data_IF_081725840455
#
_entry.id   IF_081725840455
#
_cell.length_a   1.000
_cell.length_b   1.000
_cell.length_c   1.000
_cell.angle_alpha   90.00
_cell.angle_beta   90.00
_cell.angle_gamma   90.00
#
_symmetry.space_group_name_H-M   'P 1'
#
loop_
_entity.id
_entity.type
_entity.pdbx_description
1 polymer ?
#
# COMPACT_ATOMS: atom_id res chain seq x y z
N UNK A 1 21.76 15.90 47.72
CA UNK A 1 22.98 14.92 47.15
C UNK A 1 23.27 14.82 45.99
N UNK A 2 24.05 15.36 45.10
CA UNK A 2 25.06 15.70 44.53
C UNK A 2 25.06 14.52 43.06
N UNK A 3 24.33 15.21 41.75
CA UNK A 3 25.68 16.13 41.23
C UNK A 3 26.23 15.06 40.23
N UNK A 4 26.23 15.23 38.90
CA UNK A 4 27.06 15.44 37.86
C UNK A 4 26.70 15.09 36.27
N UNK A 5 27.07 15.75 35.43
CA UNK A 5 27.18 16.72 35.00
C UNK A 5 28.73 15.94 34.21
N UNK A 6 28.32 15.89 32.52
CA UNK A 6 29.83 15.83 31.43
C UNK A 6 29.27 15.80 30.37
N UNK A 7 29.44 16.92 30.23
CA UNK A 7 29.57 17.39 28.57
C UNK A 7 31.06 16.78 28.22
N UNK A 8 31.20 16.87 27.31
CA UNK A 8 32.43 16.77 26.28
C UNK A 8 32.37 16.91 24.72
N UNK A 9 32.79 18.52 24.69
CA UNK A 9 32.74 19.15 23.63
C UNK A 9 34.18 18.64 22.80
N UNK A 10 34.80 18.40 21.71
CA UNK A 10 35.70 17.84 21.13
C UNK A 10 35.51 19.09 19.91
N UNK A 11 36.43 20.34 19.93
CA UNK A 11 36.95 21.23 18.63
C UNK A 11 38.43 20.45 18.68
N UNK A 12 38.72 21.00 17.28
CA UNK A 12 40.45 21.36 16.88
C UNK A 12 40.32 20.51 15.27
N UNK A 13 40.60 21.76 14.63
CA UNK A 13 41.92 22.41 14.51
C UNK A 13 42.97 21.98 13.34
N UNK A 14 43.00 22.54 12.16
CA UNK A 14 44.90 22.15 11.55
C UNK A 14 44.39 22.99 10.39
N UNK A 15 44.85 24.08 9.92
CA UNK A 15 46.20 24.79 9.81
C UNK A 15 47.15 23.69 9.17
N UNK A 16 47.35 24.57 7.91
CA UNK A 16 49.12 24.18 7.43
C UNK A 16 48.53 25.48 5.92
N UNK A 17 49.17 26.68 5.68
CA UNK A 17 50.57 26.98 5.52
C UNK A 17 51.13 26.30 4.44
N UNK A 18 51.24 26.68 3.04
CA UNK A 18 52.23 27.74 3.09
C UNK A 18 53.58 27.64 2.20
N UNK A 19 53.49 27.76 0.77
CA UNK A 19 55.06 27.86 0.54
C UNK A 19 54.81 29.22 -0.80
N UNK A 20 55.54 29.65 -0.75
CA UNK A 20 55.87 30.93 -1.55
C UNK A 20 57.14 30.35 -2.43
N UNK A 21 57.13 30.38 -3.82
CA UNK A 21 58.65 30.48 -4.80
C UNK A 21 58.19 30.81 -6.07
N UNK A 22 59.27 31.85 -6.20
CA UNK A 22 59.32 33.07 -6.79
C UNK A 22 60.36 32.67 -7.86
N UNK A 23 60.25 33.81 -9.43
CA UNK A 23 60.90 33.58 -10.45
C UNK A 23 60.87 32.24 -11.58
N UNK A 24 60.91 33.10 -12.61
CA UNK A 24 61.85 33.47 -13.59
C UNK A 24 61.23 34.08 -14.93
N UNK A 25 62.00 35.38 -15.56
CA UNK A 25 61.21 35.84 -16.81
C UNK A 25 61.98 35.23 -17.82
N UNK A 26 61.35 35.42 -18.31
CA UNK A 26 61.48 35.04 -19.88
C UNK A 26 60.89 35.26 -21.34
N UNK A 27 61.38 36.82 -21.81
CA UNK A 27 60.70 37.52 -23.10
C UNK A 27 60.67 36.25 -24.10
N UNK A 28 59.93 37.52 -25.03
CA UNK A 28 60.30 37.60 -26.57
C UNK A 28 58.91 36.64 -27.49
N UNK A 29 58.38 37.02 -28.38
CA UNK A 29 58.25 37.53 -29.42
C UNK A 29 56.66 36.91 -29.88
N UNK A 30 56.45 38.27 -30.95
CA UNK A 30 54.90 38.65 -31.69
C UNK A 30 54.59 37.06 -32.38
N UNK A 31 53.29 37.05 -32.35
CA UNK A 31 53.10 36.22 -33.27
C UNK A 31 51.48 36.20 -33.50
N UNK A 32 51.10 37.26 -34.07
CA UNK A 32 49.49 37.24 -34.20
C UNK A 32 48.72 36.36 -35.59
N UNK A 33 48.30 35.60 -34.57
CA UNK A 33 47.41 34.36 -35.45
C UNK A 33 45.79 35.02 -35.35
N UNK A 34 45.03 35.17 -35.56
CA UNK A 34 43.33 34.90 -35.21
C UNK A 34 42.88 33.79 -34.85
N UNK A 35 42.54 33.53 -33.53
CA UNK A 35 42.16 32.33 -32.85
C UNK A 35 40.62 32.34 -33.62
N UNK A 36 40.42 31.30 -34.30
CA UNK A 36 39.06 30.99 -34.05
C UNK A 36 38.45 30.17 -33.15
N UNK A 37 37.71 31.31 -32.70
CA UNK A 37 36.59 30.20 -31.64
C UNK A 37 35.67 29.23 -32.08
N UNK A 38 36.44 28.23 -31.69
CA UNK A 38 35.64 27.11 -32.14
C UNK A 38 34.39 27.04 -30.56
N UNK A 39 33.15 26.42 -31.26
CA UNK A 39 32.42 27.13 -29.88
C UNK A 39 32.39 25.60 -29.71
N UNK A 40 32.43 25.34 -28.59
CA UNK A 40 32.45 23.68 -27.80
C UNK A 40 31.52 23.00 -28.77
N UNK A 41 31.33 21.64 -28.90
CA UNK A 41 30.25 20.71 -29.16
C UNK A 41 29.35 20.91 -28.45
N UNK A 42 27.93 20.94 -29.09
CA UNK A 42 26.62 20.83 -28.07
C UNK A 42 26.69 19.75 -27.50
N UNK A 43 26.92 19.83 -26.42
CA UNK A 43 26.49 18.41 -25.71
C UNK A 43 24.63 17.62 -26.05
N UNK A 44 24.61 16.82 -26.88
CA UNK A 44 23.79 16.38 -26.92
C UNK A 44 23.18 15.72 -25.51
N UNK A 45 22.02 16.29 -24.55
CA UNK A 45 21.10 15.72 -23.47
C UNK A 45 20.92 14.60 -23.98
N UNK A 46 21.40 13.21 -23.17
CA UNK A 46 20.55 11.93 -23.44
C UNK A 46 18.79 12.61 -23.16
N UNK A 47 17.78 11.85 -24.20
CA UNK A 47 16.31 12.26 -23.92
C UNK A 47 16.17 12.07 -22.49
N UNK A 48 15.64 12.83 -21.49
CA UNK A 48 15.02 12.56 -20.41
C UNK A 48 14.43 11.08 -20.25
N UNK A 49 15.38 10.54 -19.22
CA UNK A 49 14.41 9.19 -19.41
C UNK A 49 12.78 9.37 -18.64
N UNK A 50 11.80 8.95 -19.43
CA UNK A 50 10.65 9.21 -19.45
C UNK A 50 10.54 8.86 -17.62
N UNK A 51 10.04 9.32 -16.86
CA UNK A 51 9.71 9.68 -15.41
C UNK A 51 8.47 8.52 -15.57
N UNK A 52 8.83 7.17 -15.53
CA UNK A 52 7.89 6.00 -14.80
C UNK A 52 7.06 6.79 -13.79
N UNK A 53 6.39 7.10 -14.70
CA UNK A 53 4.53 7.48 -13.64
C UNK A 53 4.51 6.88 -12.55
N UNK A 54 4.92 6.88 -11.13
CA UNK A 54 4.52 5.85 -10.38
C UNK A 54 3.14 5.47 -10.49
N UNK A 55 2.77 4.31 -10.49
CA UNK A 55 1.68 3.65 -10.69
C UNK A 55 0.50 4.50 -9.76
N UNK A 56 -0.29 5.10 -10.68
CA UNK A 56 -1.49 5.28 -10.01
C UNK A 56 -1.97 4.75 -8.60
N UNK A 57 -2.76 4.73 -7.60
CA UNK A 57 -3.84 3.63 -6.71
C UNK A 57 -4.70 3.83 -7.61
N UNK A 58 -4.42 2.40 -8.27
CA UNK A 58 -5.74 1.90 -8.90
C UNK A 58 -6.71 1.57 -7.80
N UNK A 59 -7.87 2.28 -7.99
CA UNK A 59 -9.26 1.96 -7.63
C UNK A 59 -9.20 0.85 -7.11
N UNK A 60 -9.34 0.23 -6.21
CA UNK A 60 -9.42 -1.68 -6.07
C UNK A 60 -10.80 -1.47 -6.78
N UNK A 61 -10.68 -2.93 -7.61
CA UNK A 61 -11.58 -3.13 -8.83
C UNK A 61 -12.24 -4.42 -7.17
N UNK A 62 -13.00 -3.52 -7.37
CA UNK A 62 -14.55 -3.96 -6.50
C UNK A 62 -15.16 -5.09 -7.02
N UNK A 63 -15.16 -5.99 -6.38
CA UNK A 63 -15.97 -7.86 -6.84
C UNK A 63 -17.56 -7.27 -6.78
N UNK A 64 -17.84 -8.28 -7.65
CA UNK A 64 -19.54 -8.45 -7.93
C UNK A 64 -20.14 -8.79 -6.77
N UNK A 65 -20.89 -8.52 -6.03
CA UNK A 65 -21.77 -8.81 -5.12
C UNK A 65 -20.77 -8.06 -3.74
N UNK A 66 -19.88 -7.17 -3.99
CA UNK A 66 -19.37 -6.79 -2.52
C UNK A 66 -20.11 -6.43 -1.51
N UNK A 67 -20.26 -6.21 -0.19
CA UNK A 67 -21.00 -5.97 0.73
C UNK A 67 -19.82 -5.46 1.92
N UNK A 68 -19.93 -3.83 1.70
CA UNK A 68 -19.02 -2.99 2.74
C UNK A 68 -18.87 -3.74 4.11
N UNK A 69 -17.86 -4.03 4.86
CA UNK A 69 -17.82 -4.07 6.00
C UNK A 69 -16.94 -3.02 7.20
N UNK A 70 -16.67 -3.17 8.07
CA UNK A 70 -16.17 -2.71 9.36
C UNK A 70 -14.60 -2.78 8.66
N UNK A 71 -13.85 -1.29 9.11
CA UNK A 71 -12.60 -0.80 8.66
C UNK A 71 -12.18 -0.68 7.22
N UNK A 72 -13.41 -0.66 6.51
CA UNK A 72 -13.32 -0.23 5.03
C UNK A 72 -12.98 1.33 5.14
N UNK A 73 -12.48 1.93 3.51
CA UNK A 73 -11.67 2.97 3.60
C UNK A 73 -12.97 3.49 2.59
N UNK A 74 -13.78 4.36 1.86
CA UNK A 74 -15.12 4.78 1.41
C UNK A 74 -14.24 6.11 1.13
N UNK A 75 -14.56 6.92 -0.49
CA UNK A 75 -14.16 7.76 -0.35
C UNK A 75 -15.68 8.60 -1.00
N UNK A 76 -16.39 9.52 -0.47
CA UNK A 76 -17.71 9.82 -0.87
C UNK A 76 -17.65 11.46 -1.40
N UNK A 77 -18.04 11.92 -2.93
CA UNK A 77 -17.33 12.74 -3.57
C UNK A 77 -18.82 13.10 -4.10
N UNK A 78 -18.87 14.48 -3.56
CA UNK A 78 -19.91 15.44 -3.84
C UNK A 78 -19.27 16.33 -5.53
N UNK A 79 -19.61 16.11 -6.31
CA UNK A 79 -19.84 16.90 -7.84
C UNK A 79 -19.33 18.06 -7.90
N UNK A 80 -20.37 19.05 -7.10
CA UNK A 80 -20.14 20.43 -6.98
C UNK A 80 -19.75 21.27 -5.39
N UNK A 81 -19.64 20.16 -4.67
CA UNK A 81 -19.11 20.29 -3.27
C UNK A 81 -17.43 19.87 -2.95
N UNK A 82 -16.66 20.31 -2.95
CA UNK A 82 -14.86 19.66 -2.52
C UNK A 82 -15.66 19.81 -1.38
N UNK A 83 -15.79 20.60 -0.31
CA UNK A 83 -16.11 20.78 0.95
C UNK A 83 -16.61 19.43 1.72
N UNK A 84 -17.90 18.74 1.29
CA UNK A 84 -18.86 18.19 1.37
C UNK A 84 -17.82 16.53 0.95
N UNK A 85 -16.78 16.35 0.39
CA UNK A 85 -16.18 15.63 0.17
C UNK A 85 -15.36 14.98 1.09
N UNK A 86 -15.38 13.65 1.49
CA UNK A 86 -14.71 12.96 2.55
C UNK A 86 -14.42 11.79 2.90
N UNK A 87 -13.57 11.02 3.15
CA UNK A 87 -13.03 10.17 3.10
C UNK A 87 -13.31 9.62 4.08
N UNK A 88 -14.11 8.73 4.42
CA UNK A 88 -15.04 8.21 5.34
C UNK A 88 -14.27 6.18 5.70
N UNK A 89 -14.03 6.38 7.13
CA UNK A 89 -13.47 5.01 7.20
C UNK A 89 -14.57 4.68 7.97
N UNK A 90 -15.10 3.30 7.52
CA UNK A 90 -16.40 2.16 7.75
C UNK A 90 -16.21 2.00 9.86
N UNK A 91 -16.82 2.27 10.34
CA UNK A 91 -16.39 2.28 12.30
C UNK A 91 -16.52 0.85 12.68
N UNK A 92 -16.12 0.04 13.54
CA UNK A 92 -16.72 -1.22 14.24
C UNK A 92 -17.97 -1.64 14.22
N UNK A 93 -18.84 -0.62 14.17
CA UNK A 93 -20.29 -0.24 14.35
C UNK A 93 -20.90 0.09 13.09
N UNK A 94 -20.22 -0.27 11.87
CA UNK A 94 -20.61 -0.22 11.01
C UNK A 94 -21.20 1.02 10.21
N UNK A 95 -21.31 1.93 11.14
CA UNK A 95 -21.29 3.37 10.74
C UNK A 95 -20.85 4.09 9.71
N UNK A 96 -20.68 5.38 9.10
CA UNK A 96 -19.53 6.18 8.50
C UNK A 96 -20.97 7.61 9.11
N UNK A 97 -19.50 8.50 9.29
CA UNK A 97 -19.79 9.68 9.49
C UNK A 97 -19.10 10.56 8.48
N UNK A 98 -20.38 11.62 8.42
CA UNK A 98 -20.08 12.28 6.95
C UNK A 98 -20.30 13.95 7.40
N UNK A 99 -19.89 15.00 6.56
CA UNK A 99 -19.61 16.36 6.58
C UNK A 99 -21.83 16.41 6.66
N UNK A 100 -22.87 17.00 7.33
CA UNK A 100 -23.89 17.67 7.38
C UNK A 100 -24.83 16.49 7.36
N UNK A 101 -24.44 15.38 7.08
CA UNK A 101 -25.50 13.96 7.36
C UNK A 101 -25.21 13.44 8.53
N UNK A 102 -24.27 13.61 9.06
CA UNK A 102 -23.84 12.79 10.49
C UNK A 102 -23.22 11.36 10.08
N UNK A 103 -24.26 10.35 10.97
CA UNK A 103 -24.27 8.77 11.22
C UNK A 103 -25.15 7.86 10.31
N UNK A 104 -24.61 7.43 8.87
CA UNK A 104 -25.03 6.57 8.01
C UNK A 104 -24.54 5.12 8.10
N UNK A 105 -25.43 4.16 8.39
CA UNK A 105 -24.95 2.73 8.28
C UNK A 105 -24.47 2.30 6.95
N UNK A 106 -23.32 1.99 6.87
CA UNK A 106 -22.93 1.60 5.65
C UNK A 106 -22.66 0.06 5.30
N UNK A 107 -22.14 -1.17 6.87
CA UNK A 107 -22.01 -1.98 6.44
C UNK A 107 -23.05 -2.54 6.31
N UNK A 108 -23.28 -3.78 5.74
CA UNK A 108 -24.14 -4.43 5.24
C UNK A 108 -24.83 -4.11 3.91
N UNK A 109 -24.17 -3.12 3.41
CA UNK A 109 -25.00 -2.55 2.11
C UNK A 109 -23.79 -2.58 1.00
N UNK A 110 -24.33 -2.81 -0.57
CA UNK A 110 -23.63 -2.66 -1.23
C UNK A 110 -23.17 -0.98 -1.76
N UNK A 111 -21.90 -1.23 -2.99
CA UNK A 111 -21.52 0.71 -2.76
C UNK A 111 -23.19 1.06 -3.78
N UNK A 112 -23.43 0.46 -4.28
CA UNK A 112 -25.07 0.90 -5.26
C UNK A 112 -25.65 1.27 -3.97
N UNK A 113 -26.10 0.53 -3.32
CA UNK A 113 -26.98 0.27 -1.87
C UNK A 113 -26.68 1.78 -1.20
N UNK A 114 -26.00 2.31 -0.77
CA UNK A 114 -25.18 3.40 0.07
C UNK A 114 -25.36 4.60 -1.07
N UNK A 115 -24.89 4.56 -2.08
CA UNK A 115 -25.06 5.68 -3.03
C UNK A 115 -26.18 6.09 -2.76
N UNK A 116 -27.72 5.53 -3.52
CA UNK A 116 -29.02 5.30 -3.44
C UNK A 116 -29.40 5.72 -1.83
N UNK A 117 -28.73 5.21 -0.37
CA UNK A 117 -29.14 5.60 0.62
C UNK A 117 -28.64 7.45 0.79
N UNK A 118 -27.39 7.68 0.43
CA UNK A 118 -26.61 8.47 0.66
C UNK A 118 -27.39 9.94 -0.15
N UNK A 119 -27.78 9.92 -1.27
CA UNK A 119 -28.62 10.09 -2.16
C UNK A 119 -30.12 10.81 -1.28
N UNK A 120 -30.57 9.94 -1.12
CA UNK A 120 -32.04 10.32 -0.15
C UNK A 120 -31.45 11.10 1.24
N UNK A 121 -30.79 10.53 1.70
CA UNK A 121 -30.44 12.01 3.04
C UNK A 121 -30.11 12.80 2.60
N UNK A 122 -28.95 13.26 1.53
CA UNK A 122 -28.62 14.38 0.78
C UNK A 122 -29.97 15.30 0.72
N UNK A 123 -30.75 14.82 -0.07
CA UNK A 123 -31.96 15.96 -0.76
C UNK A 123 -32.47 16.14 0.56
N UNK A 124 -32.50 16.30 1.29
CA UNK A 124 -33.04 17.31 2.87
C UNK A 124 -32.18 18.37 2.96
N UNK A 125 -30.69 18.04 2.30
CA UNK A 125 -29.89 19.67 2.52
C UNK A 125 -29.80 20.37 1.15
N UNK A 126 -30.06 19.57 0.09
CA UNK A 126 -29.12 20.07 -1.18
C UNK A 126 -30.62 19.24 -2.14
N UNK A 127 -30.75 20.16 -3.38
CA UNK A 127 -31.69 20.12 -4.00
C UNK A 127 -30.94 18.58 -5.55
N UNK A 128 -29.90 19.13 -5.51
CA UNK A 128 -28.95 18.44 -6.92
C UNK A 128 -27.86 17.49 -5.69
N UNK A 129 -28.71 16.43 -5.14
CA UNK A 129 -27.26 15.59 -4.61
C UNK A 129 -26.71 14.70 -5.40
N UNK A 130 -25.00 14.53 -6.45
CA UNK A 130 -25.01 14.27 -7.35
C UNK A 130 -24.02 13.37 -6.57
N UNK A 131 -23.83 12.74 -5.62
CA UNK A 131 -22.69 11.81 -5.07
C UNK A 131 -21.73 10.36 -5.97
N UNK A 132 -20.95 10.60 -5.93
CA UNK A 132 -20.18 9.19 -6.19
C UNK A 132 -19.37 8.40 -4.95
N UNK A 133 -19.94 7.03 -4.81
CA UNK A 133 -19.39 6.20 -3.88
C UNK A 133 -17.93 5.07 -4.42
N UNK A 134 -16.84 6.29 -3.83
CA UNK A 134 -15.93 5.30 -4.44
C UNK A 134 -15.02 4.64 -3.09
N UNK A 135 -14.89 2.90 -3.38
CA UNK A 135 -14.26 1.91 -2.52
C UNK A 135 -12.63 2.37 -2.54
N UNK A 136 -12.12 2.81 -1.69
CA UNK A 136 -10.54 3.45 -1.57
C UNK A 136 -9.47 1.79 -1.45
N UNK A 137 -10.09 1.42 0.09
CA UNK A 137 -9.33 0.15 0.76
C UNK A 137 -10.66 -0.87 1.12
N UNK A 138 -10.25 -2.16 0.89
CA UNK A 138 -11.03 -3.26 1.32
C UNK A 138 -10.13 -3.63 2.63
N UNK A 139 -10.90 -3.14 3.96
CA UNK A 139 -10.14 -4.01 5.09
C UNK A 139 -10.78 -5.19 6.11
N UNK A 140 -11.86 -5.03 5.39
CA UNK A 140 -13.15 -5.55 6.58
C UNK A 140 -13.05 -7.60 5.84
N UNK A 141 -12.18 -8.10 4.70
CA UNK A 141 -12.05 -8.84 4.09
C UNK A 141 -10.40 -9.19 3.97
N UNK A 142 -9.81 -9.66 4.89
CA UNK A 142 -8.71 -10.08 5.45
C UNK A 142 -8.65 -11.97 5.69
N UNK A 143 -7.44 -12.37 5.14
CA UNK A 143 -7.41 -13.44 5.99
C UNK A 143 -5.97 -13.92 6.03
N UNK A 144 -5.92 -14.40 7.24
CA UNK A 144 -4.50 -14.53 8.01
C UNK A 144 -3.45 -15.96 7.84
N UNK A 145 -2.10 -15.87 7.52
CA UNK A 145 -1.22 -16.54 7.73
C UNK A 145 0.12 -16.28 8.42
N UNK A 146 0.37 -18.06 9.02
CA UNK A 146 0.69 -17.86 10.50
C UNK A 146 2.08 -18.98 10.13
N UNK A 147 3.24 -18.85 10.47
CA UNK A 147 4.10 -19.73 10.94
C UNK A 147 4.74 -20.29 9.87
N UNK A 148 5.40 -21.31 9.10
CA UNK A 148 6.37 -21.45 8.86
C UNK A 148 6.48 -21.15 6.81
N UNK A 149 6.15 -19.66 6.82
CA UNK A 149 5.85 -19.00 5.67
C UNK A 149 6.91 -17.98 6.02
N UNK A 150 7.56 -17.66 4.07
CA UNK A 150 8.23 -16.35 4.23
C UNK A 150 7.61 -15.15 4.68
N UNK A 151 6.54 -14.44 4.37
CA UNK A 151 6.04 -13.34 4.90
C UNK A 151 4.81 -14.33 5.66
N UNK A 152 4.46 -14.57 6.76
CA UNK A 152 3.40 -14.37 7.33
C UNK A 152 2.57 -12.74 8.07
N UNK A 153 1.35 -12.76 7.94
CA UNK A 153 0.60 -11.86 8.06
C UNK A 153 -0.90 -11.48 7.87
N UNK A 154 -1.53 -10.45 7.71
CA UNK A 154 -2.80 -10.58 6.84
C UNK A 154 -2.72 -10.17 5.53
N UNK A 155 -3.60 -11.00 4.84
CA UNK A 155 -3.85 -10.61 3.19
C UNK A 155 -4.86 -10.04 3.31
N UNK A 156 -5.58 -9.53 2.16
CA UNK A 156 -6.76 -8.55 1.78
C UNK A 156 -6.88 -9.51 0.37
N UNK A 157 -8.44 -9.61 0.68
CA UNK A 157 -9.11 -10.62 -0.35
C UNK A 157 -9.62 -10.12 -0.86
N UNK A 158 -9.06 -9.34 -1.59
CA UNK A 158 -10.00 -8.40 -3.01
C UNK A 158 -10.34 -9.03 -4.14
N UNK A 159 -10.11 -10.95 -4.56
CA UNK A 159 -10.58 -11.31 -5.30
C UNK A 159 -11.18 -12.88 -4.52
N UNK A 160 -11.75 -13.57 -4.93
CA UNK A 160 -11.63 -15.20 -4.59
C UNK A 160 -10.36 -15.68 -4.73
N UNK A 161 -10.01 -15.95 -3.43
CA UNK A 161 -8.62 -16.61 -3.30
C UNK A 161 -8.92 -17.82 -2.45
N UNK A 162 -7.77 -18.72 -3.38
CA UNK A 162 -7.88 -20.11 -2.45
C UNK A 162 -6.37 -20.06 -1.83
N UNK A 163 -6.60 -20.88 -1.49
CA UNK A 163 -5.49 -21.39 -0.24
C UNK A 163 -4.36 -21.33 -0.63
N UNK A 164 -4.15 -21.91 -2.04
CA UNK A 164 -2.69 -22.02 -2.61
C UNK A 164 -2.35 -20.95 -3.10
N UNK A 165 -2.99 -20.00 -3.55
CA UNK A 165 -2.66 -18.71 -4.22
C UNK A 165 -2.14 -17.50 -2.80
N UNK A 166 -2.81 -18.03 -1.52
CA UNK A 166 -2.61 -17.52 -0.24
C UNK A 166 -1.23 -17.71 -0.05
N UNK A 167 -0.93 -18.57 -0.35
CA UNK A 167 0.69 -19.40 0.49
C UNK A 167 1.65 -18.55 -0.51
N UNK A 168 1.42 -18.83 -1.82
CA UNK A 168 2.17 -18.01 -3.09
C UNK A 168 2.10 -16.88 -2.99
N UNK A 169 1.02 -15.66 -2.18
CA UNK A 169 1.07 -14.43 -1.83
C UNK A 169 2.23 -14.69 -1.03
N UNK A 170 2.33 -14.80 0.39
CA UNK A 170 3.39 -15.21 1.14
C UNK A 170 4.45 -15.29 1.08
N UNK A 171 5.04 -15.71 -0.32
CA UNK A 171 6.19 -15.99 -1.00
C UNK A 171 6.68 -17.22 -0.79
N UNK A 172 5.40 -18.27 -0.47
CA UNK A 172 5.92 -19.61 0.05
C UNK A 172 5.75 -20.44 0.91
N UNK A 173 6.82 -21.72 1.34
CA UNK A 173 6.64 -22.35 2.19
C UNK A 173 8.22 -21.84 2.55
N UNK A 174 8.77 -22.33 3.74
CA UNK A 174 10.15 -22.00 4.41
C UNK A 174 10.68 -23.73 4.17
N UNK A 175 11.58 -24.01 4.56
CA UNK A 175 11.99 -24.86 4.25
C UNK A 175 11.90 -26.29 5.19
N UNK A 176 11.27 -25.76 6.46
CA UNK A 176 11.53 -26.63 7.29
C UNK A 176 9.81 -26.81 7.92
N UNK A 177 8.99 -26.07 6.89
CA UNK A 177 7.49 -26.04 6.64
C UNK A 177 6.92 -27.60 6.58
N UNK A 178 6.01 -28.14 7.76
CA UNK A 178 5.25 -29.22 7.17
C UNK A 178 4.40 -29.30 6.07
N UNK A 179 4.73 -29.43 5.26
CA UNK A 179 3.77 -28.71 3.96
C UNK A 179 2.43 -29.82 3.77
N UNK A 180 2.49 -31.12 4.47
CA UNK A 180 1.62 -31.88 4.76
C UNK A 180 0.13 -31.61 5.74
N UNK A 181 0.47 -30.49 6.63
CA UNK A 181 -0.24 -30.68 7.81
C UNK A 181 -0.57 -29.27 8.11
N UNK A 182 -0.57 -28.47 6.96
CA UNK A 182 -1.22 -26.90 7.25
C UNK A 182 -2.79 -27.02 7.32
N UNK A 183 -3.47 -26.42 7.90
CA UNK A 183 -4.68 -26.33 8.94
C UNK A 183 -5.32 -25.03 8.33
N UNK A 184 -6.75 -25.02 7.99
CA UNK A 184 -7.10 -23.61 7.72
C UNK A 184 -8.29 -23.55 8.97
N UNK A 185 -8.43 -22.51 9.59
CA UNK A 185 -9.10 -22.24 10.85
C UNK A 185 -10.02 -21.41 10.40
N UNK A 186 -11.01 -21.89 10.40
CA UNK A 186 -12.69 -21.15 10.21
C UNK A 186 -13.76 -20.53 10.96
N UNK A 187 -13.78 -19.41 11.61
CA UNK A 187 -14.84 -19.49 12.38
C UNK A 187 -16.24 -19.58 11.33
N UNK A 188 -17.39 -20.36 11.95
CA UNK A 188 -18.49 -20.25 10.97
C UNK A 188 -19.77 -20.36 12.15
N UNK A 189 -20.23 -20.10 12.14
CA UNK A 189 -21.63 -19.98 13.34
C UNK A 189 -21.21 -19.69 15.19
N UNK A 190 -20.47 -19.06 15.04
CA UNK A 190 -19.55 -18.92 16.20
C UNK A 190 -18.80 -20.11 17.10
N UNK A 191 -18.36 -20.96 15.77
CA UNK A 191 -17.69 -21.93 16.32
C UNK A 191 -16.52 -22.17 15.53
N UNK A 192 -15.28 -22.36 15.99
CA UNK A 192 -13.84 -22.55 15.23
C UNK A 192 -14.12 -23.93 14.40
N UNK A 193 -13.95 -24.27 12.96
CA UNK A 193 -13.72 -25.38 12.34
C UNK A 193 -12.40 -25.50 12.08
N UNK A 194 -11.53 -26.26 11.76
CA UNK A 194 -10.58 -27.18 11.45
C UNK A 194 -10.52 -27.58 9.86
N UNK A 195 -9.97 -27.00 8.96
CA UNK A 195 -9.60 -27.78 7.83
C UNK A 195 -8.36 -28.28 7.42
N UNK A 196 -8.25 -29.09 6.83
CA UNK A 196 -6.89 -29.75 6.52
C UNK A 196 -6.46 -29.62 5.60
N UNK A 197 -5.29 -29.02 4.69
CA UNK A 197 -4.67 -28.97 3.67
C UNK A 197 -3.69 -29.57 3.89
N UNK A 198 -2.98 -30.01 2.51
CA UNK A 198 -2.23 -30.75 2.84
C UNK A 198 -1.29 -30.37 0.98
N UNK A 199 -0.37 -29.51 0.82
CA UNK A 199 0.26 -28.53 0.00
C UNK A 199 0.85 -29.81 -1.00
N UNK A 200 1.49 -30.81 -1.04
CA UNK A 200 2.49 -31.88 -1.41
C UNK A 200 1.00 -32.28 -2.77
N UNK A 201 -0.21 -32.92 -2.22
CA UNK A 201 -1.09 -33.23 -2.28
C UNK A 201 -1.74 -32.54 -3.88
N UNK A 202 -2.14 -31.13 -3.16
CA UNK A 202 -3.24 -30.34 -4.11
C UNK A 202 -2.30 -29.57 -5.23
N UNK A 203 -0.46 -29.51 -5.01
CA UNK A 203 0.41 -28.95 -6.12
C UNK A 203 0.58 -30.37 -6.88
N UNK A 204 0.35 -31.46 -6.69
CA UNK A 204 0.75 -32.65 -7.77
C UNK A 204 -1.05 -32.78 -8.37
N UNK A 205 -1.73 -31.89 -8.11
CA UNK A 205 -2.98 -32.27 -8.36
C UNK A 205 -4.32 -33.56 -7.91
N UNK A 206 -3.33 -34.16 -7.11
CA UNK A 206 -4.01 -35.29 -6.47
C UNK A 206 -5.62 -35.10 -5.59
N UNK A 207 -5.49 -34.20 -4.87
CA UNK A 207 -6.64 -33.40 -4.10
C UNK A 207 -7.06 -31.98 -3.73
N UNK A 208 -7.39 -32.22 -5.53
CA UNK A 208 -8.16 -30.13 -5.56
C UNK A 208 -9.36 -29.96 -4.97
N UNK A 209 -9.25 -30.68 -4.46
CA UNK A 209 -11.13 -30.47 -3.45
C UNK A 209 -10.59 -29.83 -1.93
N UNK A 210 -9.01 -29.93 -2.05
CA UNK A 210 -8.66 -29.48 -0.89
C UNK A 210 -8.55 -27.79 -1.03
N UNK A 211 -8.34 -27.17 -2.17
CA UNK A 211 -8.11 -25.98 -2.13
C UNK A 211 -9.30 -25.07 -2.20
N UNK A 212 -9.77 -25.21 -1.36
CA UNK A 212 -11.11 -24.44 -1.21
C UNK A 212 -10.62 -22.44 -0.90
N UNK A 213 -11.20 -21.66 -1.55
CA UNK A 213 -11.67 -20.67 -1.41
C UNK A 213 -11.37 -20.52 0.06
N UNK A 214 -11.00 -19.20 0.39
CA UNK A 214 -11.02 -18.56 1.74
C UNK A 214 -11.62 -17.15 2.07
N UNK A 215 -12.57 -17.33 3.36
CA UNK A 215 -12.91 -16.34 3.51
C UNK A 215 -12.33 -15.60 4.69
N UNK A 216 -13.31 -14.04 4.44
CA UNK A 216 -12.89 -13.02 5.09
C UNK A 216 -12.56 -13.79 6.66
N UNK A 217 -11.59 -13.52 7.77
CA UNK A 217 -11.59 -14.07 9.08
C UNK A 217 -10.66 -15.32 9.13
N UNK A 218 -10.66 -16.45 8.21
CA UNK A 218 -9.61 -17.82 7.82
C UNK A 218 -7.96 -17.46 8.00
N UNK A 219 -7.87 -18.11 9.17
CA UNK A 219 -6.16 -18.35 9.48
C UNK A 219 -5.44 -19.36 9.03
N UNK A 220 -4.73 -19.46 7.94
CA UNK A 220 -4.00 -20.38 7.60
C UNK A 220 -2.95 -21.01 8.47
N UNK A 221 -2.55 -21.91 9.25
CA UNK A 221 -1.56 -22.23 10.26
C UNK A 221 -0.31 -23.13 9.16
N UNK A 222 0.72 -23.25 9.24
CA UNK A 222 1.70 -23.57 8.36
C UNK A 222 2.61 -23.96 9.59
N UNK A 223 2.37 -25.36 9.92
CA UNK A 223 3.27 -26.22 10.96
C UNK A 223 5.04 -25.50 10.65
#
# INVERSE_FOLDING_TARGET
MTANCRSMNIERDAHVRGCLGAWVLGCVVLGTAPAFAQAPPAQSMPPAAAAVAAPRPTDPVVPPGYVIGPDDLLSIVYWKDKDMSADAKVRPDGRIALPLINEVQAAGLTPEQLHKKLTEESKKYMEDANITVVVREINSRRAFITGEVNKPGPYPLTSPTTVMQLISLAGGLRDYANSKKIMIMRTQNGRQVSLAFNYKDVASGKKLTQNIELQPGDTVVVP
#
